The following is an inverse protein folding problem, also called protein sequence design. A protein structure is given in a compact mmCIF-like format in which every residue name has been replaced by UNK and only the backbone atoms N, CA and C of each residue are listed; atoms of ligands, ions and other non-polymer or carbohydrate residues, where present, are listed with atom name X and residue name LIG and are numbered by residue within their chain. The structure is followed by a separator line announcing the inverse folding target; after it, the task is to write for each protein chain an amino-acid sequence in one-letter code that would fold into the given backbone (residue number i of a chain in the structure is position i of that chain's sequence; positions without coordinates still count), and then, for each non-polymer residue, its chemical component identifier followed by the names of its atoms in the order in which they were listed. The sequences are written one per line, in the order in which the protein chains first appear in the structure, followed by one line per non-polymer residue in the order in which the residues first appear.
data_IF_003633335005
#
_entry.id   IF_003633335005
#
_cell.length_a   1.000
_cell.length_b   1.000
_cell.length_c   1.000
_cell.angle_alpha   90.00
_cell.angle_beta   90.00
_cell.angle_gamma   90.00
#
_symmetry.space_group_name_H-M   'P 1'
#
loop_
_entity.id
_entity.type
_entity.pdbx_description
1 polymer ?
#
# COMPACT_ATOMS: atom_id res chain seq x y z
N UNK A 1 6.64 3.39 21.79
CA UNK A 1 6.90 2.04 21.33
C UNK A 1 7.03 1.40 19.30
N UNK A 2 7.65 0.68 19.09
CA UNK A 2 8.42 0.68 17.94
C UNK A 2 7.69 -0.86 17.02
N UNK A 3 7.33 -1.00 16.12
CA UNK A 3 7.12 -2.09 15.11
C UNK A 3 7.60 -1.88 13.50
N UNK A 4 7.92 -2.57 13.25
CA UNK A 4 8.36 -2.53 11.71
C UNK A 4 7.69 -3.95 11.20
N UNK A 5 7.29 -4.30 9.81
CA UNK A 5 7.38 -5.47 9.42
C UNK A 5 8.21 -5.53 8.88
N UNK A 6 8.46 -7.26 8.26
CA UNK A 6 9.68 -7.52 7.82
C UNK A 6 9.34 -6.98 6.33
N UNK A 7 9.95 -6.77 5.50
CA UNK A 7 9.40 -5.82 3.97
C UNK A 7 10.52 -6.75 2.63
N UNK A 8 10.00 -7.02 2.20
CA UNK A 8 10.67 -7.84 1.13
C UNK A 8 11.78 -6.88 -0.11
N UNK A 9 12.87 -6.78 -0.19
CA UNK A 9 13.67 -6.23 -1.63
C UNK A 9 13.65 -7.03 -3.06
N UNK A 10 13.97 -6.30 -3.77
CA UNK A 10 14.01 -6.99 -5.39
C UNK A 10 15.11 -5.90 -6.23
N UNK A 11 16.16 -7.10 -6.36
CA UNK A 11 17.21 -6.40 -7.02
C UNK A 11 18.03 -5.46 -5.89
N UNK A 12 18.05 -5.51 -4.77
CA UNK A 12 18.84 -4.49 -3.77
C UNK A 12 18.15 -3.28 -3.21
N UNK A 13 16.77 -2.71 -4.00
CA UNK A 13 15.69 -1.86 -3.82
C UNK A 13 14.31 -2.29 -3.11
N UNK A 14 13.95 -1.67 -2.35
CA UNK A 14 12.85 -1.85 -0.85
C UNK A 14 11.36 -1.40 -1.54
N UNK A 15 10.84 -3.08 -1.33
CA UNK A 15 9.63 -3.33 -2.23
C UNK A 15 10.16 -3.01 -4.13
N UNK A 16 8.70 -2.69 -4.84
CA UNK A 16 8.30 -2.31 -6.22
C UNK A 16 8.72 -1.09 -6.89
N UNK A 17 9.19 -0.73 -7.13
CA UNK A 17 9.68 0.43 -8.02
C UNK A 17 8.91 1.02 -9.47
N UNK A 18 7.57 1.74 -9.30
CA UNK A 18 7.20 2.02 -10.02
C UNK A 18 8.02 2.92 -11.48
N UNK A 19 9.07 3.37 -11.53
CA UNK A 19 9.89 3.54 -12.20
C UNK A 19 10.40 2.58 -13.30
N UNK A 20 10.43 1.07 -13.03
CA UNK A 20 10.82 -0.04 -13.66
C UNK A 20 10.11 -0.44 -14.94
N UNK A 21 8.68 0.50 -14.68
CA UNK A 21 7.37 0.27 -15.69
C UNK A 21 7.65 0.74 -16.72
N UNK A 22 7.93 -0.09 -17.55
CA UNK A 22 8.13 -0.25 -19.50
C UNK A 22 7.00 0.50 -20.24
N UNK A 23 5.75 0.62 -19.62
CA UNK A 23 4.63 0.92 -20.14
C UNK A 23 4.28 2.68 -19.39
N UNK A 24 4.31 3.25 -20.86
CA UNK A 24 3.92 5.09 -20.07
C UNK A 24 3.30 5.55 -19.21
N UNK A 25 1.95 4.94 -19.22
CA UNK A 25 0.94 5.47 -18.83
C UNK A 25 0.98 4.63 -16.88
N UNK A 26 1.56 3.52 -16.75
CA UNK A 26 1.96 2.72 -15.62
C UNK A 26 3.08 3.56 -15.22
N UNK A 27 4.26 3.70 -15.59
CA UNK A 27 5.29 4.53 -15.29
C UNK A 27 5.01 5.75 -14.59
N UNK A 28 3.95 6.83 -15.46
CA UNK A 28 3.41 8.19 -14.73
C UNK A 28 2.31 7.54 -13.68
N UNK A 29 1.61 7.19 -13.98
CA UNK A 29 0.36 6.88 -13.24
C UNK A 29 0.05 5.52 -12.21
N UNK A 30 1.36 4.64 -12.21
CA UNK A 30 0.85 3.23 -11.70
C UNK A 30 1.33 3.05 -10.54
N UNK A 31 0.94 4.27 -9.55
CA UNK A 31 1.59 3.86 -7.85
C UNK A 31 0.57 3.34 -7.24
N UNK A 32 -0.87 3.08 -7.53
CA UNK A 32 -1.83 2.42 -7.00
C UNK A 32 -1.16 0.99 -7.37
N UNK A 33 -1.26 0.56 -8.34
CA UNK A 33 -0.71 -0.40 -8.82
C UNK A 33 0.22 -1.37 -8.35
N UNK A 34 1.48 -0.64 -7.59
CA UNK A 34 2.74 -1.05 -7.01
C UNK A 34 2.53 -1.07 -5.98
N UNK A 35 1.65 -0.38 -5.27
CA UNK A 35 1.17 -0.65 -3.91
C UNK A 35 0.04 -1.86 -3.29
N UNK A 36 -0.42 -2.32 -4.60
CA UNK A 36 -1.38 -3.54 -4.37
C UNK A 36 -0.90 -4.70 -4.53
N UNK A 37 0.26 -4.64 -5.46
CA UNK A 37 1.51 -5.71 -6.18
C UNK A 37 1.98 -5.99 -4.91
N UNK A 38 2.77 -4.81 -4.37
CA UNK A 38 3.39 -5.03 -3.23
C UNK A 38 2.79 -5.57 -1.80
N UNK A 39 1.73 -5.05 -2.08
CA UNK A 39 0.66 -6.03 -0.71
C UNK A 39 0.72 -7.20 -1.05
N UNK A 40 0.12 -7.72 -2.62
CA UNK A 40 0.10 -8.80 -2.82
C UNK A 40 1.55 -10.20 -2.66
N UNK A 41 2.69 -9.40 -3.04
CA UNK A 41 4.09 -10.07 -2.85
C UNK A 41 3.74 -10.62 -1.10
N UNK A 42 3.83 -9.01 -0.31
CA UNK A 42 3.92 -9.21 0.83
C UNK A 42 3.01 -10.27 1.65
N UNK A 43 1.95 -10.39 1.27
CA UNK A 43 0.90 -11.55 2.22
C UNK A 43 1.66 -12.60 1.59
N UNK A 44 1.96 -13.05 0.65
CA UNK A 44 2.91 -14.15 -0.55
C UNK A 44 3.26 -14.45 0.52
N UNK A 45 4.74 -14.00 0.53
CA UNK A 45 5.93 -14.14 1.03
C UNK A 45 5.78 -14.41 2.91
N UNK A 46 4.79 -13.15 3.64
CA UNK A 46 5.29 -13.27 5.13
C UNK A 46 3.71 -13.67 6.03
N UNK A 47 2.65 -14.29 4.92
CA UNK A 47 1.13 -14.51 5.77
C UNK A 47 0.53 -15.84 4.99
N UNK A 48 1.37 -16.42 4.24
CA UNK A 48 1.46 -17.82 3.22
C UNK A 48 0.64 -17.42 2.19
N UNK A 49 -0.43 -16.24 1.93
CA UNK A 49 -1.13 -16.33 0.91
C UNK A 49 -0.58 -16.41 -0.31
N UNK A 50 -0.22 -17.62 -1.10
CA UNK A 50 1.15 -17.67 -2.10
C UNK A 50 0.44 -17.35 -3.65
N UNK A 51 -1.50 -17.52 -3.66
CA UNK A 51 -1.87 -17.67 -4.95
C UNK A 51 -1.98 -15.77 -4.62
N UNK A 52 -1.62 -15.09 -4.27
CA UNK A 52 -1.73 -13.80 -4.21
C UNK A 52 -0.42 -13.08 -5.44
N UNK A 53 0.00 -13.64 -5.12
CA UNK A 53 1.42 -13.53 -6.06
C UNK A 53 1.58 -14.91 -7.03
N UNK A 54 1.76 -14.28 -8.72
CA UNK A 54 1.94 -15.60 -9.70
C UNK A 54 3.30 -16.13 -9.62
N UNK A 55 4.26 -15.73 -9.34
CA UNK A 55 5.46 -15.89 -9.13
C UNK A 55 6.15 -16.30 -8.18
N UNK A 56 7.25 -16.53 -8.19
CA UNK A 56 7.99 -17.26 -7.10
C UNK A 56 7.68 -16.13 -5.99
N UNK A 57 7.27 -15.67 -4.87
CA UNK A 57 7.76 -14.65 -3.46
C UNK A 57 9.00 -14.90 -3.05
N UNK A 58 9.69 -15.98 -2.60
CA UNK A 58 11.10 -15.88 -2.26
C UNK A 58 12.00 -15.50 -3.14
N UNK A 59 12.20 -15.97 -4.45
CA UNK A 59 12.83 -15.01 -5.33
C UNK A 59 13.31 -14.34 -5.84
N UNK A 60 12.58 -13.22 -5.68
CA UNK A 60 11.70 -12.10 -6.20
C UNK A 60 12.53 -11.45 -7.12
N UNK A 61 11.94 -11.11 -8.46
CA UNK A 61 12.66 -10.26 -9.53
C UNK A 61 12.38 -9.29 -10.15
N UNK A 62 12.79 -8.35 -11.01
CA UNK A 62 12.15 -7.10 -11.18
C UNK A 62 11.79 -7.34 -12.52
N UNK A 63 12.04 -8.29 -13.39
CA UNK A 63 11.37 -8.79 -14.42
C UNK A 63 10.08 -9.43 -14.21
N UNK A 64 9.90 -9.91 -13.23
CA UNK A 64 8.18 -10.62 -12.87
C UNK A 64 7.65 -9.42 -11.99
N UNK A 65 7.95 -8.65 -11.28
CA UNK A 65 7.24 -7.13 -10.75
C UNK A 65 7.25 -6.72 -11.75
N UNK A 66 7.39 -6.23 -12.80
CA UNK A 66 6.89 -5.43 -14.23
C UNK A 66 5.65 -6.31 -15.18
N UNK A 67 6.04 -7.60 -14.90
CA UNK A 67 4.99 -8.62 -15.53
C UNK A 67 3.78 -8.61 -14.54
N UNK A 68 3.85 -8.55 -13.14
CA UNK A 68 2.89 -8.74 -12.24
C UNK A 68 2.17 -7.20 -12.18
N UNK A 69 2.70 -6.18 -12.49
CA UNK A 69 2.02 -4.82 -12.49
C UNK A 69 0.92 -4.57 -13.67
N UNK A 70 1.40 -5.64 -14.75
CA UNK A 70 0.84 -5.61 -16.01
C UNK A 70 -0.41 -6.13 -15.77
N UNK A 71 -0.42 -7.37 -14.49
CA UNK A 71 -1.80 -7.74 -14.55
C UNK A 71 -2.70 -6.83 -13.87
N UNK A 72 -2.05 -5.98 -13.12
CA UNK A 72 -2.67 -5.56 -12.02
C UNK A 72 -3.23 -4.46 -13.15
N UNK A 73 -2.63 -4.03 -14.04
CA UNK A 73 -3.02 -2.84 -14.38
C UNK A 73 -4.55 -2.19 -14.82
N UNK A 74 -5.02 -3.28 -15.48
CA UNK A 74 -6.65 -3.58 -15.65
C UNK A 74 -7.49 -3.13 -14.42
N UNK A 75 -7.08 -3.54 -13.48
CA UNK A 75 -7.71 -3.28 -12.07
C UNK A 75 -7.72 -2.07 -11.41
N UNK A 76 -6.60 -1.20 -11.77
CA UNK A 76 -6.21 -0.20 -10.94
C UNK A 76 -5.59 0.68 -11.99
N UNK A 77 -6.29 0.45 -13.25
CA UNK A 77 -6.06 1.54 -13.84
C UNK A 77 -5.44 3.17 -14.25
N UNK A 78 -4.56 3.60 -14.51
CA UNK A 78 -3.64 4.70 -14.46
C UNK A 78 -5.08 5.64 -15.36
N UNK A 79 -5.06 6.75 -14.37
CA UNK A 79 -6.54 7.62 -15.28
C UNK A 79 -5.65 8.89 -15.20
N UNK A 80 -6.10 10.14 -16.12
CA UNK A 80 -4.97 11.35 -16.05
C UNK A 80 -5.65 12.29 -14.59
N UNK A 81 -5.97 11.64 -13.31
CA UNK A 81 -6.30 12.00 -12.23
C UNK A 81 -5.60 10.87 -11.43
N UNK A 82 -5.20 9.89 -11.99
CA UNK A 82 -4.89 8.64 -11.06
C UNK A 82 -5.58 8.02 -10.71
N UNK A 83 -5.62 7.11 -9.70
CA UNK A 83 -6.56 6.30 -8.44
C UNK A 83 -6.57 7.33 -7.13
N UNK A 84 -7.41 8.13 -7.37
CA UNK A 84 -7.56 9.43 -6.47
C UNK A 84 -8.55 9.34 -5.50
N UNK A 85 -9.43 8.07 -5.42
CA UNK A 85 -10.18 8.19 -4.60
C UNK A 85 -9.92 6.77 -3.77
N UNK A 86 -10.28 6.43 -2.21
CA UNK A 86 -9.95 5.17 -1.70
C UNK A 86 -11.11 4.24 -2.33
N UNK A 87 -12.04 4.33 -2.85
CA UNK A 87 -12.86 3.69 -3.20
C UNK A 87 -12.71 2.78 -4.50
N UNK A 88 -11.85 3.41 -5.31
CA UNK A 88 -11.13 2.88 -6.49
C UNK A 88 -10.25 2.41 -6.24
N UNK A 89 -9.66 2.44 -5.46
CA UNK A 89 -8.21 1.30 -4.54
C UNK A 89 -8.70 0.18 -4.26
N UNK A 90 -10.15 0.31 -3.49
CA UNK A 90 -10.51 -1.01 -2.92
C UNK A 90 -11.43 -1.75 -3.74
N UNK A 91 -12.12 -1.05 -4.92
CA UNK A 91 -12.78 -1.96 -6.07
C UNK A 91 -12.07 -2.58 -6.80
N UNK A 92 -10.83 -1.82 -7.27
CA UNK A 92 -10.11 -2.14 -8.15
C UNK A 92 -9.17 -3.46 -7.81
N UNK A 93 -8.47 -2.76 -6.57
CA UNK A 93 -7.96 -4.47 -5.95
C UNK A 93 -8.74 -5.54 -5.26
N UNK A 94 -9.84 -4.90 -4.45
CA UNK A 94 -10.84 -6.20 -4.54
C UNK A 94 -11.22 -7.30 -6.01
N UNK A 95 -11.30 -6.64 -6.45
CA UNK A 95 -11.95 -6.98 -7.91
C UNK A 95 -10.80 -8.15 -8.32
N UNK A 96 -9.42 -7.41 -8.50
CA UNK A 96 -8.19 -8.34 -8.74
C UNK A 96 -8.45 -10.02 -7.82
N UNK A 97 -8.48 -9.50 -6.42
CA UNK A 97 -8.86 -10.33 -5.43
C UNK A 97 -9.58 -11.64 -5.58
N UNK A 98 -10.84 -11.41 -6.22
CA UNK A 98 -12.20 -12.15 -6.17
C UNK A 98 -11.70 -12.89 -7.85
N UNK A 99 -11.00 -12.23 -8.62
CA UNK A 99 -10.61 -13.11 -9.89
C UNK A 99 -9.92 -14.10 -9.68
N UNK A 100 -8.74 -14.10 -8.53
CA UNK A 100 -8.07 -14.96 -8.69
C UNK A 100 -8.57 -15.99 -7.00
N UNK A 101 -10.11 -15.78 -7.11
CA UNK A 101 -10.78 -16.91 -5.93
C UNK A 101 -10.46 -16.21 -4.19
N UNK A 102 -9.56 -15.15 -4.15
CA UNK A 102 -9.75 -14.55 -2.70
C UNK A 102 -10.44 -13.89 -2.15
N UNK A 103 -11.02 -13.97 -0.94
CA UNK A 103 -11.78 -12.71 0.18
C UNK A 103 -11.08 -12.02 0.67
N UNK A 104 -11.02 -10.69 0.69
CA UNK A 104 -10.37 -9.72 1.65
C UNK A 104 -11.16 -8.52 1.91
N UNK A 105 -12.04 -8.44 2.83
CA UNK A 105 -11.99 -7.37 3.31
C UNK A 105 -11.50 -6.21 3.44
N UNK A 106 -11.85 -4.91 3.15
CA UNK A 106 -11.38 -3.74 2.64
C UNK A 106 -11.93 -2.52 4.27
N UNK A 107 -11.17 -1.64 4.81
CA UNK A 107 -11.54 -1.04 5.92
C UNK A 107 -11.04 0.78 5.28
N UNK A 108 -12.07 1.72 4.54
CA UNK A 108 -11.28 2.75 4.17
C UNK A 108 -11.64 3.64 5.08
N UNK A 109 -10.20 4.55 5.52
CA UNK A 109 -9.99 5.06 6.47
C UNK A 109 -9.96 6.82 6.06
N UNK A 110 -10.79 7.48 5.50
CA UNK A 110 -10.81 8.76 5.01
C UNK A 110 -9.80 10.04 5.75
N UNK A 111 -9.29 10.68 5.18
CA UNK A 111 -8.36 12.21 5.15
C UNK A 111 -9.42 12.83 6.38
N UNK A 112 -10.26 12.78 6.34
CA UNK A 112 -11.06 13.66 7.22
C UNK A 112 -11.20 13.31 8.72
N UNK A 113 -10.29 12.68 8.84
CA UNK A 113 -10.30 12.06 10.03
C UNK A 113 -8.94 12.77 10.96
N UNK A 114 -8.52 12.82 12.35
CA UNK A 114 -7.70 13.64 12.80
C UNK A 114 -6.22 12.76 12.44
N UNK A 115 -4.77 13.13 12.82
CA UNK A 115 -3.80 12.67 12.63
C UNK A 115 -3.56 11.45 14.03
N UNK A 116 -4.49 11.89 14.71
CA UNK A 116 -4.68 11.33 16.31
C UNK A 116 -5.03 9.75 15.97
N UNK A 117 -6.49 10.06 15.28
CA UNK A 117 -7.09 8.76 14.68
C UNK A 117 -6.53 8.29 13.48
N UNK A 118 -5.81 8.39 12.61
CA UNK A 118 -4.35 7.92 11.64
C UNK A 118 -4.14 6.80 12.66
N UNK A 119 -3.14 7.66 13.71
CA UNK A 119 -2.21 6.93 14.32
C UNK A 119 -2.64 5.75 15.27
N UNK A 120 -3.58 5.16 15.83
CA UNK A 120 -4.33 4.57 15.90
C UNK A 120 -4.85 3.49 15.18
N UNK A 121 -5.22 3.90 13.67
CA UNK A 121 -5.67 3.07 12.85
C UNK A 121 -4.54 2.17 12.08
N UNK A 122 -3.55 3.16 11.87
CA UNK A 122 -1.69 2.65 11.61
C UNK A 122 -1.14 1.34 12.46
N UNK A 123 -1.20 1.89 13.88
CA UNK A 123 -0.75 1.24 15.22
C UNK A 123 -1.49 -0.35 14.97
N UNK A 124 -2.64 -0.16 15.01
CA UNK A 124 -3.60 -1.28 15.08
C UNK A 124 -3.30 -2.28 13.91
N UNK A 125 -2.96 -1.48 12.47
CA UNK A 125 -3.18 -2.64 11.14
C UNK A 125 -1.82 -3.11 11.25
N UNK A 126 -0.25 -2.61 11.40
CA UNK A 126 1.20 -2.68 11.55
C UNK A 126 0.89 -3.95 12.87
N UNK A 127 0.63 -3.69 13.66
CA UNK A 127 0.36 -4.60 15.52
C UNK A 127 -0.21 -5.75 14.51
N UNK A 128 -1.04 -6.05 13.80
CA UNK A 128 -1.80 -7.12 13.02
C UNK A 128 -0.80 -7.82 12.04
N UNK A 129 0.30 -7.07 11.63
CA UNK A 129 1.16 -7.51 10.50
C UNK A 129 0.19 -7.19 9.48
N UNK A 130 -0.14 -6.08 9.06
CA UNK A 130 -0.72 -5.71 7.29
C UNK A 130 0.00 -4.64 7.50
N UNK A 131 0.39 -4.40 6.22
CA UNK A 131 0.92 -3.17 5.66
C UNK A 131 -0.13 -1.97 5.50
N UNK A 132 -0.12 -0.76 5.10
CA UNK A 132 -1.28 -0.06 5.07
C UNK A 132 -1.03 1.27 4.29
N UNK A 133 -1.91 0.60 2.89
CA UNK A 133 -1.42 1.30 1.90
C UNK A 133 -2.31 3.14 1.88
N UNK A 134 -1.42 4.05 1.53
CA UNK A 134 -1.94 5.44 2.23
C UNK A 134 -1.83 5.88 0.59
N UNK A 135 -2.73 7.05 0.47
CA UNK A 135 -3.04 7.85 -0.71
C UNK A 135 -2.73 9.62 -0.18
N UNK A 136 -1.86 9.91 -0.48
CA UNK A 136 -1.55 11.38 -0.44
C UNK A 136 -2.30 12.05 -1.36
N UNK A 137 -3.10 12.82 -1.50
CA UNK A 137 -3.57 13.79 -2.86
C UNK A 137 -2.54 15.15 -3.15
N UNK A 138 -2.98 16.24 -2.17
CA UNK A 138 -1.96 17.13 -1.80
C UNK A 138 -1.74 17.70 -0.58
N UNK A 139 -0.67 18.28 -0.98
CA UNK A 139 0.30 18.95 0.38
C UNK A 139 0.81 20.23 0.36
N UNK A 140 0.65 21.19 1.43
CA UNK A 140 1.12 22.93 0.37
C UNK A 140 2.40 22.72 1.65
N UNK A 141 2.98 21.87 2.17
CA UNK A 141 4.69 21.55 2.26
C UNK A 141 4.89 21.40 1.30
N UNK A 142 5.95 22.04 0.35
CA UNK A 142 6.99 21.18 -0.44
C UNK A 142 8.02 19.88 -0.08
N UNK A 143 8.42 19.83 1.01
CA UNK A 143 9.25 18.49 1.44
C UNK A 143 8.33 17.65 0.66
N UNK A 144 6.81 17.03 0.75
CA UNK A 144 6.26 16.33 0.72
C UNK A 144 5.72 16.21 -1.09
N UNK A 145 6.43 17.20 -1.95
CA UNK A 145 6.21 17.42 -3.21
C UNK A 145 6.13 15.90 -3.93
N UNK A 146 7.13 15.11 -4.12
CA UNK A 146 6.97 13.95 -4.50
C UNK A 146 6.26 12.82 -3.84
N UNK A 147 5.16 13.53 -3.13
CA UNK A 147 4.44 12.22 -2.41
C UNK A 147 2.95 12.68 -3.03
N UNK A 148 2.34 13.93 -3.61
CA UNK A 148 1.60 13.88 -4.36
C UNK A 148 0.85 13.20 -4.90
N UNK A 149 -0.76 13.48 -5.40
CA UNK A 149 -1.32 12.29 -5.92
C UNK A 149 -0.62 11.13 -5.86
N UNK A 150 -0.20 10.44 -4.76
CA UNK A 150 0.82 9.04 -4.93
C UNK A 150 -0.23 8.60 -3.49
N UNK A 151 0.11 6.87 -4.17
CA UNK A 151 -0.10 5.90 -3.14
C UNK A 151 1.52 5.46 -2.63
N UNK A 152 1.39 5.29 -1.70
CA UNK A 152 2.58 4.35 -0.76
C UNK A 152 2.56 3.71 -0.11
N UNK A 153 3.11 2.65 0.42
CA UNK A 153 2.91 1.36 1.69
C UNK A 153 3.64 2.07 3.09
N UNK A 154 2.60 2.04 4.34
CA UNK A 154 3.36 2.19 5.08
C UNK A 154 3.55 0.70 5.79
N UNK A 155 4.61 0.70 6.13
CA UNK A 155 5.44 -0.64 6.58
C UNK A 155 5.76 -0.93 7.99
N UNK A 156 5.35 0.33 8.83
CA UNK A 156 5.82 0.29 9.89
C UNK A 156 5.72 1.66 10.48
N UNK A 157 6.15 2.12 12.39
CA UNK A 157 6.24 2.94 12.70
C UNK A 157 6.67 2.84 14.24
N UNK A 158 7.44 4.20 14.35
CA UNK A 158 7.85 4.55 16.22
C UNK A 158 7.56 5.59 16.25
N UNK A 159 6.55 5.40 18.04
CA UNK A 159 6.03 6.33 19.11
C UNK A 159 7.10 7.62 19.46
N UNK A 160 6.90 8.33 19.24
CA UNK A 160 7.69 9.96 20.13
C UNK A 160 7.02 10.09 21.15
N UNK A 161 7.35 11.08 21.99
CA UNK A 161 6.92 11.16 22.86
C UNK A 161 5.72 12.44 22.38
N UNK A 162 5.56 12.98 21.16
CA UNK A 162 4.35 13.64 20.66
C UNK A 162 4.04 13.85 19.32
N UNK A 163 4.50 12.47 18.57
CA UNK A 163 3.93 11.95 17.56
C UNK A 163 4.09 10.83 17.04
N UNK A 164 3.73 10.18 15.65
CA UNK A 164 3.85 8.89 15.29
C UNK A 164 4.92 9.05 13.98
N UNK A 165 6.30 8.53 14.23
CA UNK A 165 6.89 8.51 12.96
C UNK A 165 6.56 7.09 12.40
N UNK A 166 6.20 6.95 10.78
CA UNK A 166 5.72 6.23 10.16
C UNK A 166 6.72 6.03 9.19
N UNK A 167 7.26 4.62 8.91
CA UNK A 167 7.93 4.50 7.62
C UNK A 167 7.08 3.47 6.80
N UNK A 168 7.96 4.00 5.35
CA UNK A 168 6.88 3.99 4.34
C UNK A 168 7.84 3.69 3.19
N UNK A 169 6.89 2.63 2.30
CA UNK A 169 7.79 2.06 0.78
C UNK A 169 7.14 2.78 0.26
N UNK A 170 8.06 2.91 -0.82
CA UNK A 170 7.93 3.67 -2.11
C UNK A 170 8.99 3.75 -3.33
N UNK A 171 8.94 4.07 -4.71
CA UNK A 171 9.66 4.21 -5.20
C UNK A 171 11.26 3.32 -5.01
N UNK A 172 11.11 1.87 -4.89
CA UNK A 172 12.32 1.29 -4.28
C UNK A 172 13.07 1.64 -2.83
N UNK A 173 12.57 2.26 -2.21
CA UNK A 173 13.13 2.71 -1.03
C UNK A 173 12.15 2.89 0.27
N UNK A 174 12.44 3.39 1.38
CA UNK A 174 11.94 2.65 2.70
C UNK A 174 12.35 4.20 3.46
N UNK A 175 11.40 5.50 3.46
CA UNK A 175 11.76 6.88 4.22
C UNK A 175 10.68 6.46 5.53
N UNK A 176 11.30 7.34 6.25
CA UNK A 176 10.42 7.47 7.58
C UNK A 176 10.23 9.48 7.69
N UNK A 177 8.62 9.64 8.37
CA UNK A 177 8.33 10.59 8.51
C UNK A 177 7.39 10.85 9.39
N UNK A 178 7.36 11.94 10.23
CA UNK A 178 6.07 12.48 11.11
C UNK A 178 4.32 11.93 10.46
N UNK A 179 3.61 11.23 10.97
CA UNK A 179 2.53 10.87 10.45
C UNK A 179 1.22 12.29 10.81
N UNK A 180 2.08 13.24 11.51
CA UNK A 180 1.29 14.54 12.23
C UNK A 180 1.32 15.79 11.06
N UNK A 181 2.88 15.83 10.31
CA UNK A 181 3.27 16.48 9.59
C UNK A 181 2.21 16.08 7.91
N UNK A 182 2.72 14.59 7.77
CA UNK A 182 2.16 13.87 6.23
C UNK A 182 1.09 14.19 6.30
N UNK A 183 0.45 13.94 7.37
CA UNK A 183 -1.43 14.02 7.75
C UNK A 183 -2.18 15.50 7.48
N UNK A 184 -1.31 16.53 8.08
CA UNK A 184 -1.42 17.49 7.83
C UNK A 184 -1.44 18.59 6.75
N UNK A 185 -1.72 18.27 5.85
CA UNK A 185 -1.45 18.38 4.03
C UNK A 185 -1.90 20.15 3.99
N UNK A 186 -3.12 20.83 4.87
CA UNK A 186 -3.58 21.74 4.23
C UNK A 186 -4.43 21.70 3.64
N UNK A 187 -5.15 20.77 3.31
CA UNK A 187 -6.20 20.99 2.56
C UNK A 187 -7.13 20.04 3.19
N UNK A 188 -8.26 20.24 2.77
CA UNK A 188 -9.68 19.41 3.18
C UNK A 188 -9.60 18.49 2.85
N UNK A 189 -9.51 18.19 1.45
CA UNK A 189 -9.46 16.87 0.91
C UNK A 189 -7.42 16.61 0.68
N UNK A 190 -7.27 15.24 1.68
CA UNK A 190 -6.24 14.64 1.78
C UNK A 190 -5.66 13.17 0.92
N UNK A 191 -6.99 12.35 0.88
CA UNK A 191 -6.50 11.18 0.72
C UNK A 191 -7.20 9.95 1.77
N UNK A 192 -6.04 9.44 2.11
CA UNK A 192 -6.87 8.71 3.44
C UNK A 192 -5.52 7.16 3.31
N UNK A 193 -6.29 6.15 4.02
CA UNK A 193 -5.75 4.79 3.90
C UNK A 193 -6.52 4.12 3.76
N UNK A 194 -6.06 2.37 3.55
CA UNK A 194 -6.47 1.14 3.57
C UNK A 194 -6.10 0.31 4.34
N UNK A 195 -7.06 0.02 5.10
CA UNK A 195 -6.93 -1.31 5.92
C UNK A 195 -7.50 -2.66 5.22
N UNK A 196 -6.49 -3.29 5.06
CA UNK A 196 -6.56 -4.81 4.58
C UNK A 196 -6.93 -5.75 5.69
N UNK A 197 -7.93 -6.74 5.59
CA UNK A 197 -8.15 -7.62 5.99
C UNK A 197 -8.31 -8.92 5.80
N UNK A 198 -7.14 -10.00 5.72
CA UNK A 198 -7.15 -11.53 4.82
C UNK A 198 -8.51 -11.91 5.43
N UNK A 199 -9.25 -12.63 5.11
CA UNK A 199 -10.59 -13.51 5.40
C UNK A 199 -9.52 -15.05 6.01
N UNK A 200 -9.38 -15.15 6.97
CA UNK A 200 -8.49 -16.28 7.46
C UNK A 200 -10.44 -17.52 6.95
N UNK A 201 -10.01 -18.29 6.15
CA UNK A 201 -11.33 -19.13 6.36
C UNK A 201 -11.43 -20.20 6.92
N UNK A 202 -12.48 -19.83 7.88
CA UNK A 202 -12.96 -20.45 8.88
C UNK A 202 -13.45 -22.17 8.42
N UNK A 203 -12.28 -22.83 7.81
CA UNK A 203 -12.80 -24.58 7.67
C UNK A 203 -13.69 -24.69 8.72
N UNK A 204 -15.08 -24.93 8.26
CA UNK A 204 -16.05 -25.24 8.82
C UNK A 204 -15.77 -26.55 8.36
N UNK A 205 -15.49 -27.35 9.49
CA UNK A 205 -15.63 -29.20 9.68
C UNK A 205 -16.71 -29.38 9.93
N UNK A 206 -17.54 -30.00 8.85
CA UNK A 206 -18.94 -30.57 8.50
C UNK A 206 -18.11 -31.53 9.17
N UNK A 207 -18.36 -32.07 10.02
CA UNK A 207 -18.43 -33.23 10.51
C UNK A 207 -19.92 -34.11 10.10
#
# INVERSE_FOLDING_TARGET
MKQILDYFMIDGEVGGNQDWFRNVVMHIGGCAAATACDCCIYFAKYKGKKNLYPFDAENLSKEDYIQFSMKMKPYLRPRMSGVNKLWMYTEGFGKYLEDIGEKVEFKEFSGEHTAREAAVFIKKKINEGTPVPYLMLRHKDKKFADFVWHWFLCIGYEETADDLLIKVATYGEATTFSLKELWNTGYKEKGGLIGILPRTFEIIDVS
#
